data_IF_339507329368
#
_entry.id   IF_339507329368
#
_cell.length_a   1.000
_cell.length_b   1.000
_cell.length_c   1.000
_cell.angle_alpha   90.00
_cell.angle_beta   90.00
_cell.angle_gamma   90.00
#
_symmetry.space_group_name_H-M   'P 1'
#
loop_
_entity.id
_entity.type
_entity.pdbx_description
1 polymer ?
#
# COMPACT_ATOMS: atom_id res chain seq x y z
N UNK A 1 53.40 -2.93 -42.20
CA UNK A 1 51.79 -3.37 -41.82
C UNK A 1 52.04 -3.66 -39.89
N UNK A 2 53.26 -3.93 -39.43
CA UNK A 2 53.03 -5.00 -38.19
C UNK A 2 53.77 -3.27 -37.32
N UNK A 3 53.67 -2.05 -37.42
CA UNK A 3 53.52 -1.41 -36.21
C UNK A 3 51.90 -0.68 -37.06
N UNK A 4 51.50 -0.57 -37.69
CA UNK A 4 49.88 0.05 -37.76
C UNK A 4 48.71 -1.28 -37.27
N UNK A 5 49.50 -2.37 -37.04
CA UNK A 5 48.43 -3.83 -36.47
C UNK A 5 48.77 -3.43 -34.87
N UNK A 6 49.88 -2.67 -34.02
CA UNK A 6 50.24 -2.62 -33.10
C UNK A 6 48.95 -1.56 -32.58
N UNK A 7 49.44 -0.32 -33.44
CA UNK A 7 48.56 1.02 -32.99
C UNK A 7 47.37 0.83 -32.92
N UNK A 8 46.48 -0.27 -33.90
CA UNK A 8 45.08 -0.67 -34.00
C UNK A 8 44.38 -1.39 -32.31
N UNK A 9 45.63 -2.12 -32.31
CA UNK A 9 45.36 -3.02 -30.89
C UNK A 9 45.41 -2.37 -29.93
N UNK A 10 46.17 -1.53 -29.63
CA UNK A 10 46.22 -0.35 -28.79
C UNK A 10 45.01 0.90 -28.71
N UNK A 11 44.85 0.65 -29.46
CA UNK A 11 43.79 2.08 -29.70
C UNK A 11 41.99 1.37 -29.39
N UNK A 12 42.31 -0.03 -29.81
CA UNK A 12 40.80 -0.89 -29.22
C UNK A 12 40.98 -0.81 -27.96
N UNK A 13 42.20 -1.62 -27.29
CA UNK A 13 42.23 -1.59 -25.89
C UNK A 13 41.95 -0.35 -24.95
N UNK A 14 42.39 0.81 -25.88
CA UNK A 14 42.09 2.31 -24.68
C UNK A 14 40.92 1.88 -24.78
N UNK A 15 39.81 2.27 -26.06
CA UNK A 15 38.56 1.90 -26.09
C UNK A 15 38.10 1.14 -25.42
N UNK A 16 37.97 -0.12 -25.05
CA UNK A 16 37.61 -0.85 -24.30
C UNK A 16 37.68 -0.81 -22.91
N UNK A 17 38.83 -0.20 -22.65
CA UNK A 17 39.21 0.64 -20.87
C UNK A 17 38.37 1.57 -20.51
N UNK A 18 38.23 2.16 -21.62
CA UNK A 18 36.81 3.43 -21.14
C UNK A 18 35.73 3.40 -20.87
N UNK A 19 35.27 1.96 -21.73
CA UNK A 19 34.00 1.84 -21.96
C UNK A 19 33.47 1.29 -20.49
N UNK A 20 34.20 1.57 -19.31
CA UNK A 20 33.53 0.86 -17.72
C UNK A 20 32.49 1.45 -17.31
N UNK A 21 32.54 2.74 -17.43
CA UNK A 21 31.55 3.54 -16.71
C UNK A 21 31.03 4.88 -17.55
N UNK A 22 29.89 4.49 -18.05
CA UNK A 22 29.92 5.67 -19.42
C UNK A 22 28.46 5.59 -18.48
N UNK A 23 27.91 5.67 -17.60
CA UNK A 23 27.17 5.31 -16.42
C UNK A 23 26.76 4.96 -14.76
N UNK A 24 27.33 6.56 -14.25
CA UNK A 24 26.52 6.23 -12.73
C UNK A 24 25.73 5.09 -12.27
N UNK A 25 25.72 5.00 -11.09
CA UNK A 25 24.76 4.31 -10.60
C UNK A 25 23.40 5.30 -10.04
N UNK A 26 22.79 4.66 -9.97
CA UNK A 26 21.55 5.93 -9.30
C UNK A 26 21.96 5.82 -7.63
N UNK A 27 21.93 7.17 -7.65
CA UNK A 27 22.36 7.73 -6.33
C UNK A 27 21.01 8.12 -5.62
N UNK A 28 20.50 8.40 -4.45
CA UNK A 28 19.41 9.24 -3.74
C UNK A 28 19.57 10.82 -3.89
N UNK A 29 18.68 11.42 -4.61
CA UNK A 29 19.23 13.10 -4.92
C UNK A 29 19.26 13.84 -3.43
N UNK A 30 20.57 14.91 -3.05
CA UNK A 30 20.67 15.55 -2.04
C UNK A 30 19.40 16.76 -1.57
N UNK A 31 18.91 17.22 -2.79
CA UNK A 31 18.00 18.14 -2.13
C UNK A 31 16.56 17.69 -2.20
N UNK A 32 16.41 16.68 -1.17
CA UNK A 32 15.25 16.30 -0.56
C UNK A 32 14.53 17.48 0.44
N UNK A 33 13.01 17.43 0.49
CA UNK A 33 12.81 18.57 1.39
C UNK A 33 12.32 17.32 2.77
N UNK A 34 13.60 17.50 3.22
CA UNK A 34 13.84 16.56 4.78
C UNK A 34 13.88 17.76 6.09
N UNK A 35 14.46 18.97 5.86
CA UNK A 35 14.46 19.89 6.83
C UNK A 35 12.92 20.54 6.81
N UNK A 36 13.12 20.46 8.22
CA UNK A 36 11.54 21.00 8.89
C UNK A 36 10.28 20.31 8.11
N UNK A 37 10.46 19.45 7.99
CA UNK A 37 9.29 18.11 7.71
C UNK A 37 8.40 18.37 8.92
N UNK A 38 8.86 18.05 10.14
CA UNK A 38 7.78 17.98 11.26
C UNK A 38 7.90 19.63 12.09
N UNK A 39 6.65 20.29 12.38
CA UNK A 39 5.93 21.53 12.83
C UNK A 39 6.45 22.03 14.23
N UNK A 40 6.77 20.58 15.17
CA UNK A 40 7.67 20.66 16.29
C UNK A 40 8.59 20.36 16.65
N UNK A 41 9.86 19.74 15.26
CA UNK A 41 10.56 19.10 15.58
C UNK A 41 11.74 19.97 16.66
N UNK A 42 12.06 21.35 16.45
CA UNK A 42 12.69 21.69 17.04
C UNK A 42 12.51 22.43 18.79
N UNK A 43 11.32 21.53 19.28
CA UNK A 43 10.74 21.47 20.82
C UNK A 43 10.87 19.69 21.49
N UNK A 44 11.01 18.82 20.52
CA UNK A 44 11.43 17.63 21.22
C UNK A 44 12.85 17.40 21.12
N UNK A 45 13.39 16.80 22.28
CA UNK A 45 14.64 16.35 22.43
C UNK A 45 15.07 15.34 21.43
N UNK A 46 15.87 14.89 20.46
CA UNK A 46 15.59 14.05 19.64
C UNK A 46 16.86 13.10 20.55
N UNK A 47 15.77 12.15 21.31
CA UNK A 47 16.21 11.34 21.62
C UNK A 47 16.57 9.68 20.54
N UNK A 48 17.68 8.83 20.93
CA UNK A 48 17.63 7.86 20.11
C UNK A 48 16.70 6.53 20.51
N UNK A 49 15.88 7.01 21.04
CA UNK A 49 14.92 6.32 21.57
C UNK A 49 14.47 5.29 20.35
N UNK A 50 13.75 4.13 20.86
CA UNK A 50 12.61 3.79 19.26
C UNK A 50 11.84 4.32 19.54
N UNK A 51 11.09 4.46 18.24
CA UNK A 51 9.85 4.80 17.85
C UNK A 51 8.78 4.22 17.60
N UNK A 52 7.77 4.58 18.31
CA UNK A 52 6.40 3.60 17.90
C UNK A 52 6.28 3.09 16.73
N UNK A 53 6.35 3.20 15.61
CA UNK A 53 6.96 2.33 14.73
C UNK A 53 7.83 1.41 14.53
N UNK A 54 9.08 1.33 15.10
CA UNK A 54 9.66 0.30 15.32
C UNK A 54 8.92 -0.65 15.80
N UNK A 55 8.21 -0.66 16.86
CA UNK A 55 7.60 -1.22 17.89
C UNK A 55 6.96 -2.49 16.84
N UNK A 56 6.74 -4.03 17.03
CA UNK A 56 6.15 -5.26 16.66
C UNK A 56 4.69 -4.43 17.03
N UNK A 57 3.82 -5.08 16.13
CA UNK A 57 2.28 -5.05 16.15
C UNK A 57 1.44 -5.30 17.42
N UNK A 58 1.99 -6.45 17.57
CA UNK A 58 1.74 -7.61 18.50
C UNK A 58 1.53 -6.95 20.51
N UNK A 59 2.42 -5.59 20.26
CA UNK A 59 3.29 -4.81 21.16
C UNK A 59 2.00 -3.65 21.41
N UNK A 60 1.72 -2.87 20.21
CA UNK A 60 0.60 -2.18 20.35
C UNK A 60 -0.73 -2.42 20.93
N UNK A 61 -0.87 -3.72 20.06
CA UNK A 61 -2.10 -4.54 20.16
C UNK A 61 -2.34 -5.32 20.82
N UNK A 62 -2.85 -5.20 22.17
CA UNK A 62 -2.43 -6.69 23.44
C UNK A 62 -3.68 -6.96 23.35
N UNK A 63 -5.16 -7.08 22.84
CA UNK A 63 -5.78 -8.26 22.85
C UNK A 63 -5.40 -8.81 22.05
N UNK A 64 -5.89 -9.82 22.51
CA UNK A 64 -5.71 -11.37 22.07
C UNK A 64 -6.28 -11.97 20.79
N UNK A 65 -8.16 -11.48 20.70
CA UNK A 65 -8.61 -11.34 20.27
C UNK A 65 -7.95 -10.96 18.59
N UNK A 66 -7.62 -9.33 18.40
CA UNK A 66 -7.48 -8.74 17.74
C UNK A 66 -6.00 -9.40 17.00
N UNK A 67 -5.18 -9.53 17.69
CA UNK A 67 -3.73 -10.32 17.55
C UNK A 67 -4.13 -12.05 16.34
N UNK A 68 -5.18 -12.56 16.72
CA UNK A 68 -5.15 -13.50 16.29
C UNK A 68 -6.03 -13.05 14.52
N UNK A 69 -6.83 -12.36 14.66
CA UNK A 69 -7.60 -11.43 13.27
C UNK A 69 -6.47 -11.36 12.82
N UNK A 70 -5.43 -10.59 12.96
CA UNK A 70 -4.04 -9.76 12.14
C UNK A 70 -3.73 -11.24 11.31
N UNK A 71 -3.16 -12.17 12.47
CA UNK A 71 -2.40 -13.05 11.84
C UNK A 71 -3.42 -13.48 10.42
N UNK A 72 -4.36 -14.29 10.64
CA UNK A 72 -5.39 -14.63 10.16
C UNK A 72 -5.38 -14.09 8.51
N UNK A 73 -6.01 -12.63 8.79
CA UNK A 73 -6.17 -11.18 7.91
C UNK A 73 -4.57 -11.15 7.03
N UNK A 74 -3.13 -11.48 7.17
CA UNK A 74 -2.01 -11.64 6.83
C UNK A 74 -1.71 -12.85 6.21
N UNK A 75 -2.49 -13.91 6.55
CA UNK A 75 -2.44 -15.27 5.79
C UNK A 75 -3.36 -15.42 4.73
N UNK A 76 -4.62 -14.55 5.08
CA UNK A 76 -5.59 -15.09 3.94
C UNK A 76 -6.21 -14.35 2.79
N UNK A 77 -5.40 -12.99 3.11
CA UNK A 77 -6.48 -11.59 2.63
C UNK A 77 -5.83 -11.69 1.09
N UNK A 78 -6.66 -11.37 0.32
CA UNK A 78 -6.70 -11.22 -1.30
C UNK A 78 -5.30 -10.68 -1.66
N UNK A 79 -5.55 -9.08 -0.93
CA UNK A 79 -4.48 -8.02 -1.30
C UNK A 79 -2.99 -8.47 -1.32
N UNK A 80 -2.72 -8.80 0.19
CA UNK A 80 -1.15 -9.83 0.52
C UNK A 80 -0.86 -10.64 -0.14
N UNK A 81 -2.23 -11.66 -0.90
CA UNK A 81 -2.01 -12.48 -1.06
C UNK A 81 -1.19 -11.96 -2.89
N UNK A 82 -1.71 -11.37 -3.72
CA UNK A 82 -1.80 -10.78 -4.96
C UNK A 82 -0.52 -9.98 -4.68
N UNK A 83 -0.29 -9.11 -3.44
CA UNK A 83 1.20 -8.36 -3.15
C UNK A 83 2.52 -9.97 -3.74
N UNK A 84 2.26 -10.95 -2.77
CA UNK A 84 3.27 -11.80 -2.60
C UNK A 84 3.35 -12.21 -4.01
N UNK A 85 2.87 -12.71 -5.15
CA UNK A 85 2.67 -12.87 -6.49
C UNK A 85 3.28 -11.92 -7.42
N UNK A 86 3.39 -10.85 -6.95
CA UNK A 86 3.68 -9.41 -7.99
C UNK A 86 5.25 -9.42 -7.22
N UNK A 87 6.10 -9.76 -6.08
CA UNK A 87 7.01 -10.50 -6.42
C UNK A 87 7.54 -11.39 -6.79
N UNK A 88 7.16 -12.70 -7.18
CA UNK A 88 7.45 -13.48 -7.95
C UNK A 88 7.29 -13.05 -9.34
N UNK A 89 6.40 -12.44 -10.18
CA UNK A 89 6.76 -12.09 -11.00
C UNK A 89 7.85 -10.88 -11.36
N UNK A 90 7.63 -10.07 -10.21
CA UNK A 90 9.44 -9.24 -10.51
C UNK A 90 10.79 -9.60 -10.17
N UNK A 91 10.46 -11.23 -9.42
CA UNK A 91 11.89 -11.98 -9.75
C UNK A 91 11.79 -12.49 -10.60
N UNK A 92 11.01 -13.55 -11.30
CA UNK A 92 10.98 -13.74 -12.23
C UNK A 92 11.11 -13.02 -13.71
N UNK A 93 10.79 -11.80 -13.83
CA UNK A 93 11.73 -10.94 -14.69
C UNK A 93 12.98 -10.37 -14.21
N UNK A 94 13.51 -10.34 -13.17
CA UNK A 94 14.69 -10.01 -12.78
C UNK A 94 15.49 -11.44 -13.23
N UNK A 95 15.36 -12.56 -13.48
CA UNK A 95 15.81 -13.98 -13.44
C UNK A 95 15.95 -13.58 -15.13
N UNK A 96 15.17 -13.43 -15.87
CA UNK A 96 15.73 -13.41 -17.33
C UNK A 96 16.12 -12.08 -17.64
N UNK A 97 16.06 -10.80 -16.76
CA UNK A 97 17.08 -9.20 -17.48
C UNK A 97 18.54 -10.20 -16.73
N UNK A 98 19.08 -11.09 -15.54
CA UNK A 98 19.86 -11.80 -15.36
C UNK A 98 20.64 -12.34 -17.14
N UNK A 99 19.44 -13.70 -17.60
CA UNK A 99 19.82 -14.71 -18.43
C UNK A 99 19.92 -14.11 -19.84
N UNK A 100 19.37 -12.71 -19.83
CA UNK A 100 19.97 -12.04 -21.28
C UNK A 100 20.97 -11.45 -21.57
N UNK A 101 21.86 -11.77 -20.77
CA UNK A 101 23.59 -11.49 -21.08
C UNK A 101 24.13 -12.67 -21.45
N UNK A 102 23.13 -13.76 -21.26
CA UNK A 102 23.78 -15.22 -22.35
C UNK A 102 23.26 -15.36 -23.20
N UNK A 103 23.85 -16.36 -24.76
CA UNK A 103 23.20 -16.48 -26.04
C UNK A 103 22.19 -17.30 -25.80
N UNK A 104 20.96 -17.01 -26.51
CA UNK A 104 20.08 -17.05 -26.75
C UNK A 104 20.00 -18.79 -27.92
N UNK A 105 19.61 -20.07 -27.90
CA UNK A 105 19.89 -21.10 -28.94
C UNK A 105 18.22 -21.32 -29.30
N UNK A 106 17.56 -21.18 -30.50
CA UNK A 106 17.00 -21.49 -31.10
C UNK A 106 17.07 -22.39 -32.00
N UNK A 107 16.09 -23.41 -32.34
CA UNK A 107 15.94 -24.26 -33.40
C UNK A 107 14.89 -23.86 -34.10
N UNK A 108 15.05 -23.49 -35.53
CA UNK A 108 14.55 -23.30 -36.67
C UNK A 108 14.16 -23.91 -37.78
N UNK A 109 13.40 -25.11 -37.85
CA UNK A 109 13.27 -25.95 -39.17
C UNK A 109 12.55 -25.15 -40.38
N UNK A 110 13.01 -25.43 -41.30
CA UNK A 110 12.89 -24.55 -42.82
C UNK A 110 12.39 -25.16 -43.63
N UNK A 111 11.37 -25.21 -44.60
CA UNK A 111 11.15 -26.12 -45.58
C UNK A 111 10.63 -25.04 -46.95
N UNK A 112 11.49 -25.01 -48.09
CA UNK A 112 10.76 -24.04 -49.16
C UNK A 112 10.52 -25.04 -50.44
N UNK A 113 9.62 -24.54 -51.27
CA UNK A 113 9.27 -24.71 -52.16
C UNK A 113 9.44 -23.61 -53.45
N UNK A 114 10.43 -23.93 -54.27
CA UNK A 114 10.97 -22.74 -54.97
C UNK A 114 10.12 -22.93 -56.63
N UNK A 115 9.15 -22.44 -56.72
CA UNK A 115 8.62 -23.01 -58.44
C UNK A 115 8.52 -21.46 -59.32
N UNK A 116 9.47 -21.79 -60.34
CA UNK A 116 9.24 -21.10 -61.33
C UNK A 116 8.85 -21.86 -62.82
N UNK A 117 8.19 -20.38 -63.36
CA UNK A 117 7.72 -20.74 -64.74
C UNK A 117 8.59 -21.44 -65.56
N UNK A 118 8.59 -22.57 -65.94
CA UNK A 118 9.29 -23.45 -67.30
C UNK A 118 10.48 -24.51 -66.45
N UNK A 119 10.41 -24.07 -64.74
CA UNK A 119 11.51 -25.15 -64.28
C UNK A 119 11.05 -26.02 -63.05
N UNK A 120 11.93 -27.00 -63.22
CA UNK A 120 11.45 -27.96 -62.15
C UNK A 120 11.04 -27.58 -60.59
N UNK A 121 10.74 -27.63 -59.91
CA UNK A 121 10.21 -27.38 -58.78
C UNK A 121 11.22 -27.60 -57.66
N UNK A 122 11.97 -27.20 -57.13
CA UNK A 122 13.07 -27.09 -56.21
C UNK A 122 12.87 -26.90 -54.95
N UNK A 123 12.98 -28.01 -53.88
CA UNK A 123 12.64 -28.39 -52.70
C UNK A 123 13.88 -28.52 -51.79
N UNK A 124 13.85 -27.44 -50.74
CA UNK A 124 15.02 -27.45 -49.75
C UNK A 124 14.61 -27.35 -48.58
N UNK A 125 15.08 -27.67 -47.64
CA UNK A 125 14.83 -28.15 -46.20
C UNK A 125 16.18 -27.54 -45.21
N UNK A 126 16.21 -26.90 -44.40
CA UNK A 126 16.97 -26.54 -42.94
C UNK A 126 16.70 -26.58 -41.91
N UNK A 127 17.70 -26.93 -41.13
CA UNK A 127 17.60 -27.67 -39.32
C UNK A 127 18.57 -26.98 -39.00
N UNK A 128 18.72 -25.95 -38.84
CA UNK A 128 19.97 -24.50 -38.24
C UNK A 128 19.40 -24.95 -37.27
N UNK A 129 19.90 -24.73 -35.66
CA UNK A 129 20.22 -24.34 -34.81
C UNK A 129 21.04 -22.92 -34.97
N UNK A 130 20.12 -21.86 -34.34
CA UNK A 130 20.51 -20.59 -34.35
C UNK A 130 21.87 -20.05 -32.61
N UNK A 131 21.95 -19.70 -32.42
CA UNK A 131 22.79 -18.95 -31.64
C UNK A 131 22.60 -17.24 -31.82
N UNK A 132 22.45 -16.40 -31.15
CA UNK A 132 22.29 -14.74 -31.05
C UNK A 132 22.60 -14.50 -29.35
N UNK A 133 23.65 -13.77 -29.82
CA UNK A 133 24.05 -13.03 -28.43
C UNK A 133 24.20 -11.53 -28.55
N UNK A 134 23.39 -10.54 -27.52
CA UNK A 134 24.08 -9.55 -27.50
C UNK A 134 25.15 -9.26 -26.85
N UNK A 135 26.10 -8.42 -26.71
CA UNK A 135 27.82 -7.84 -26.17
C UNK A 135 27.21 -6.77 -25.16
N UNK A 136 27.11 -6.64 -23.94
CA UNK A 136 26.18 -5.28 -23.25
C UNK A 136 28.00 -4.08 -23.67
N UNK A 137 28.19 -3.66 -24.41
CA UNK A 137 29.35 -2.98 -24.67
C UNK A 137 29.03 -1.55 -24.03
N UNK A 138 27.74 -0.99 -24.00
CA UNK A 138 27.17 0.42 -23.65
C UNK A 138 26.37 0.61 -22.34
N UNK A 139 25.74 -0.92 -22.02
CA UNK A 139 25.49 -0.84 -20.92
C UNK A 139 23.91 -1.04 -21.04
N UNK A 140 23.42 -1.09 -22.21
CA UNK A 140 22.26 -1.14 -21.94
C UNK A 140 21.63 -2.32 -21.41
N UNK A 141 22.05 -3.49 -21.41
CA UNK A 141 21.20 -5.23 -20.62
C UNK A 141 22.11 -4.52 -19.06
N UNK A 142 23.18 -4.13 -18.59
CA UNK A 142 23.22 -3.90 -17.64
C UNK A 142 22.02 -2.64 -16.68
N UNK A 143 21.78 -1.81 -17.48
CA UNK A 143 20.55 -0.41 -17.14
C UNK A 143 19.57 -1.64 -16.83
N UNK A 144 18.93 -2.09 -18.04
CA UNK A 144 17.72 -2.80 -18.06
C UNK A 144 17.53 -4.06 -16.58
N UNK A 145 18.91 -4.78 -16.35
CA UNK A 145 19.04 -5.44 -14.96
C UNK A 145 19.05 -4.87 -13.95
N UNK A 146 19.64 -3.83 -13.93
CA UNK A 146 19.27 -2.55 -12.37
C UNK A 146 17.93 -2.06 -12.54
N UNK A 147 17.05 -1.57 -13.53
CA UNK A 147 15.84 -1.41 -13.83
C UNK A 147 14.91 -1.96 -13.11
N UNK A 148 14.82 -3.92 -13.70
CA UNK A 148 14.75 -4.45 -12.91
C UNK A 148 14.69 -5.26 -11.49
N UNK A 149 15.83 -4.69 -11.01
CA UNK A 149 15.81 -4.86 -9.88
C UNK A 149 15.11 -3.86 -9.01
N UNK A 150 15.24 -2.53 -9.34
CA UNK A 150 14.64 -1.61 -8.70
C UNK A 150 13.18 -1.80 -8.46
N UNK A 151 12.26 -2.51 -9.88
CA UNK A 151 11.11 -2.81 -9.57
C UNK A 151 11.04 -4.22 -9.00
N UNK A 152 11.61 -5.07 -8.25
CA UNK A 152 11.16 -6.01 -7.38
C UNK A 152 11.65 -5.30 -6.17
N UNK A 153 12.61 -4.53 -5.83
CA UNK A 153 12.41 -3.49 -4.97
C UNK A 153 11.30 -2.38 -4.08
N UNK A 154 10.94 -2.19 -5.37
CA UNK A 154 9.69 -1.61 -5.20
C UNK A 154 8.25 -2.57 -5.08
N UNK A 155 8.19 -3.89 -5.73
CA UNK A 155 7.09 -5.07 -5.18
C UNK A 155 7.13 -5.11 -3.94
N UNK A 156 8.55 -5.60 -3.50
CA UNK A 156 8.81 -5.61 -1.63
C UNK A 156 8.38 -4.66 -1.08
N UNK A 157 8.25 -3.62 -1.43
CA UNK A 157 8.08 -2.25 -0.70
C UNK A 157 6.06 -1.87 -1.00
N UNK A 158 6.14 -2.40 -1.98
CA UNK A 158 4.54 -2.23 -1.96
C UNK A 158 3.81 -3.11 -1.34
N UNK A 159 4.93 -4.54 -1.18
CA UNK A 159 4.13 -5.68 -0.27
C UNK A 159 4.10 -5.34 1.27
N UNK A 160 4.96 -4.44 1.62
CA UNK A 160 4.94 -3.97 3.41
C UNK A 160 4.02 -2.98 3.46
N UNK A 161 4.02 -2.15 2.17
CA UNK A 161 2.57 -1.07 2.80
C UNK A 161 1.47 -2.01 2.63
N UNK A 162 0.86 -2.85 2.03
CA UNK A 162 -0.42 -3.73 1.96
C UNK A 162 -0.86 -4.37 3.22
N UNK A 163 1.10 -4.72 3.69
CA UNK A 163 0.79 -5.41 5.60
C UNK A 163 0.74 -4.59 6.14
N UNK A 164 1.08 -3.12 6.13
CA UNK A 164 0.93 -2.25 7.02
C UNK A 164 -0.45 -2.21 7.27
N UNK A 165 -1.29 -1.45 5.82
CA UNK A 165 -2.24 -1.10 5.68
C UNK A 165 -3.78 -2.02 6.38
N UNK A 166 -3.45 -3.39 5.74
CA UNK A 166 -3.51 -4.27 6.47
C UNK A 166 -4.31 -4.91 7.82
N UNK A 167 -3.34 -4.67 8.31
CA UNK A 167 -3.12 -4.85 9.88
C UNK A 167 -3.82 -3.11 10.85
N UNK A 168 -3.66 -2.15 10.43
CA UNK A 168 -4.39 -0.70 10.76
C UNK A 168 -5.55 -0.83 10.18
N UNK A 169 -6.24 -1.23 9.22
CA UNK A 169 -7.72 -1.81 8.73
C UNK A 169 -8.30 -2.61 9.37
N UNK A 170 -7.49 -4.15 9.82
CA UNK A 170 -8.33 -5.16 10.71
C UNK A 170 -8.70 -4.19 11.95
N UNK A 171 -7.45 -3.56 12.65
CA UNK A 171 -7.39 -2.91 13.74
C UNK A 171 -8.59 -1.65 14.00
N UNK A 172 -8.66 -0.49 12.84
CA UNK A 172 -9.75 0.60 12.79
C UNK A 172 -11.08 -0.47 13.08
N UNK A 173 -11.26 -1.55 12.27
CA UNK A 173 -11.89 -1.96 12.12
C UNK A 173 -13.05 -2.89 13.42
N UNK A 174 -12.26 -3.67 13.63
CA UNK A 174 -12.14 -4.02 14.73
C UNK A 174 -12.42 -3.39 16.23
N UNK A 175 -11.89 -2.21 16.49
CA UNK A 175 -12.13 -1.15 17.69
C UNK A 175 -13.63 -0.47 17.40
N UNK A 176 -13.79 0.10 16.09
CA UNK A 176 -15.43 0.58 15.30
C UNK A 176 -16.19 -0.68 15.58
N UNK A 177 -15.70 -2.07 15.74
CA UNK A 177 -17.08 -2.95 16.00
C UNK A 177 -17.32 -2.65 17.46
N UNK A 178 -16.41 -2.99 18.36
CA UNK A 178 -16.03 -2.74 19.79
C UNK A 178 -17.43 -1.94 20.12
N UNK A 179 -16.90 -0.54 19.47
CA UNK A 179 -17.55 1.22 20.03
C UNK A 179 -19.07 0.59 19.67
N UNK A 180 -19.31 -0.10 18.23
CA UNK A 180 -20.68 0.03 17.98
C UNK A 180 -21.18 -1.14 18.64
N UNK A 181 -20.89 -2.20 19.75
CA UNK A 181 -21.12 -3.09 20.58
C UNK A 181 -21.41 -2.26 22.10
N UNK A 182 -20.74 -1.22 22.44
CA UNK A 182 -20.94 -0.21 23.31
C UNK A 182 -21.90 0.16 23.58
N UNK A 183 -22.43 1.45 22.25
CA UNK A 183 -23.58 2.05 21.79
C UNK A 183 -24.83 1.16 21.45
N UNK A 184 -24.48 0.01 21.25
CA UNK A 184 -25.55 -0.96 21.25
C UNK A 184 -26.24 -1.24 22.30
N UNK A 185 -25.22 -1.40 23.22
CA UNK A 185 -25.81 -1.65 24.61
C UNK A 185 -26.13 -0.69 25.62
N UNK A 186 -25.91 0.35 25.21
CA UNK A 186 -26.53 2.02 26.12
C UNK A 186 -27.41 2.55 25.08
N UNK A 187 -28.18 2.31 24.15
CA UNK A 187 -29.38 2.53 23.57
C UNK A 187 -29.91 1.38 24.32
N UNK A 188 -29.79 0.13 24.06
CA UNK A 188 -31.05 -0.92 24.65
C UNK A 188 -31.46 -0.62 25.82
N UNK A 189 -30.20 -0.52 26.58
CA UNK A 189 -30.42 0.34 28.17
C UNK A 189 -31.37 1.13 28.48
N UNK A 190 -31.04 1.66 27.55
CA UNK A 190 -31.87 3.54 27.49
C UNK A 190 -33.32 2.98 26.85
N UNK A 191 -33.37 2.41 26.19
CA UNK A 191 -34.73 1.87 25.62
C UNK A 191 -35.87 1.10 26.61
N UNK A 192 -35.11 0.42 26.83
CA UNK A 192 -35.87 -0.20 28.44
C UNK A 192 -36.20 0.39 29.55
N UNK A 193 -35.65 1.15 29.92
CA UNK A 193 -36.03 2.52 31.02
C UNK A 193 -37.44 3.86 30.59
N UNK A 194 -36.80 3.80 29.16
CA UNK A 194 -37.59 4.75 28.07
C UNK A 194 -38.96 4.13 28.06
N UNK A 195 -39.21 2.98 28.02
CA UNK A 195 -40.58 2.00 27.56
C UNK A 195 -41.47 2.23 29.13
N UNK A 196 -40.12 1.68 30.30
CA UNK A 196 -41.11 1.87 31.83
C UNK A 196 -41.70 3.41 32.07
N UNK A 197 -41.18 4.15 31.54
CA UNK A 197 -41.31 5.60 31.75
C UNK A 197 -42.65 5.81 30.87
N UNK A 198 -42.70 5.58 29.29
CA UNK A 198 -43.94 5.71 28.48
C UNK A 198 -45.03 4.65 29.57
N UNK A 199 -44.96 3.94 29.68
CA UNK A 199 -45.81 3.01 30.44
C UNK A 199 -46.60 3.52 31.99
N UNK A 200 -45.89 4.19 32.96
CA UNK A 200 -46.05 4.96 33.81
C UNK A 200 -46.61 6.08 33.87
N UNK A 201 -46.06 6.98 32.50
CA UNK A 201 -46.75 7.82 32.37
C UNK A 201 -48.10 7.91 31.94
N UNK A 202 -48.34 6.91 31.03
CA UNK A 202 -49.71 6.90 30.41
C UNK A 202 -50.80 6.23 31.43
N UNK A 203 -50.60 5.43 32.28
CA UNK A 203 -51.05 5.50 33.85
C UNK A 203 -51.54 6.79 34.57
N UNK A 204 -50.64 7.58 34.70
CA UNK A 204 -50.74 8.89 35.31
C UNK A 204 -51.72 10.31 34.36
N UNK A 205 -51.76 9.43 33.24
CA UNK A 205 -52.62 10.24 32.46
C UNK A 205 -53.99 9.92 32.76
N UNK A 206 -54.28 8.73 32.67
CA UNK A 206 -55.57 7.72 33.09
C UNK A 206 -56.08 8.65 34.39
N UNK A 207 -55.33 8.49 35.36
CA UNK A 207 -56.11 9.41 36.52
C UNK A 207 -55.65 11.38 36.78
N UNK A 208 -55.12 11.57 35.66
CA UNK A 208 -55.35 12.63 35.32
C UNK A 208 -54.16 13.82 35.74
N UNK A 209 -53.04 13.02 36.37
CA UNK A 209 -51.85 13.44 36.96
C UNK A 209 -51.11 13.95 35.86
N UNK A 210 -50.79 13.69 34.80
CA UNK A 210 -49.96 13.78 33.44
C UNK A 210 -50.79 14.43 32.52
N UNK A 211 -50.20 15.23 31.47
CA UNK A 211 -50.98 15.64 30.17
C UNK A 211 -50.85 14.75 28.77
N UNK A 212 -51.95 14.62 28.14
CA UNK A 212 -51.79 14.08 27.06
C UNK A 212 -50.31 14.91 25.93
N UNK A 213 -50.30 15.80 26.33
CA UNK A 213 -48.61 16.69 25.44
C UNK A 213 -47.23 16.05 25.71
N UNK A 214 -47.50 15.93 26.97
CA UNK A 214 -46.17 15.12 27.81
C UNK A 214 -46.40 13.45 27.48
N UNK A 215 -47.18 13.15 27.44
CA UNK A 215 -46.90 11.31 26.91
C UNK A 215 -46.72 11.00 25.21
N UNK A 216 -47.84 12.26 24.42
CA UNK A 216 -46.78 12.32 23.51
C UNK A 216 -45.75 12.49 22.84
N UNK A 217 -44.92 13.26 23.58
CA UNK A 217 -44.06 13.65 23.52
C UNK A 217 -42.77 12.63 24.04
N UNK A 218 -43.06 11.45 25.49
CA UNK A 218 -42.34 10.88 25.84
C UNK A 218 -42.17 9.84 24.61
N UNK A 219 -43.74 9.56 24.09
CA UNK A 219 -43.30 8.31 22.37
C UNK A 219 -42.85 8.65 21.89
N UNK A 220 -42.99 10.05 21.32
CA UNK A 220 -41.90 10.57 20.04
C UNK A 220 -40.73 10.29 20.56
N UNK A 221 -39.92 10.47 21.15
CA UNK A 221 -38.68 10.61 21.77
C UNK A 221 -38.10 8.62 21.79
N UNK A 222 -39.16 8.01 22.47
CA UNK A 222 -38.91 6.53 22.50
C UNK A 222 -38.97 6.24 20.86
N UNK A 223 -40.00 6.33 19.94
CA UNK A 223 -39.74 6.13 18.61
C UNK A 223 -38.11 6.82 17.80
N UNK A 224 -38.19 7.82 17.94
CA UNK A 224 -36.64 8.39 18.22
C UNK A 224 -35.28 7.47 17.98
N UNK A 225 -35.82 6.88 19.68
CA UNK A 225 -34.30 5.94 20.07
C UNK A 225 -34.28 4.59 19.76
N UNK A 226 -35.39 4.13 19.03
CA UNK A 226 -35.97 2.99 18.46
C UNK A 226 -35.10 2.56 17.14
N UNK A 227 -35.35 3.77 16.66
CA UNK A 227 -34.81 4.09 15.20
C UNK A 227 -33.35 4.19 14.99
N UNK A 228 -32.85 4.93 16.58
CA UNK A 228 -31.38 5.32 16.63
C UNK A 228 -31.00 3.52 17.19
N UNK A 229 -31.47 2.91 17.93
CA UNK A 229 -30.89 1.42 18.46
C UNK A 229 -30.89 0.79 17.30
N UNK A 230 -31.78 0.66 15.64
CA UNK A 230 -32.23 -0.03 14.95
C UNK A 230 -30.89 0.40 13.89
N UNK A 231 -30.51 1.70 13.59
CA UNK A 231 -29.41 2.29 13.04
C UNK A 231 -28.44 1.43 13.38
N UNK A 232 -27.66 1.51 14.63
CA UNK A 232 -26.79 0.72 15.62
C UNK A 232 -26.67 -0.50 15.07
N UNK A 233 -27.68 -1.08 15.36
CA UNK A 233 -27.55 -2.92 15.23
C UNK A 233 -27.33 -2.47 13.51
N UNK A 234 -28.14 -2.15 12.54
CA UNK A 234 -27.35 -2.33 10.95
C UNK A 234 -25.71 -1.66 10.85
N UNK A 235 -25.76 -0.58 11.53
CA UNK A 235 -24.01 -0.57 11.90
C UNK A 235 -23.26 -1.54 11.76
N UNK A 236 -22.88 -1.94 13.34
CA UNK A 236 -22.53 -3.63 14.04
C UNK A 236 -22.72 -4.32 12.92
N UNK A 237 -23.54 -5.08 12.20
CA UNK A 237 -23.45 -5.82 11.05
C UNK A 237 -23.21 -5.37 9.92
N UNK A 238 -22.69 -4.10 9.06
CA UNK A 238 -22.08 -3.93 8.04
C UNK A 238 -20.46 -3.75 8.74
N UNK A 239 -20.43 -3.47 9.72
CA UNK A 239 -19.10 -3.67 10.09
C UNK A 239 -18.30 -4.76 10.19
N UNK A 240 -18.86 -5.92 11.19
CA UNK A 240 -18.46 -7.04 10.81
C UNK A 240 -18.24 -7.80 9.85
N UNK A 241 -19.62 -7.62 8.83
CA UNK A 241 -19.39 -7.97 7.51
C UNK A 241 -17.52 -7.58 6.84
N UNK A 242 -17.53 -6.61 7.17
CA UNK A 242 -16.20 -5.86 6.32
C UNK A 242 -15.03 -6.03 7.09
N UNK A 243 -14.92 -6.53 8.37
CA UNK A 243 -13.99 -7.16 9.30
C UNK A 243 -13.80 -8.95 8.83
N UNK A 244 -14.85 -9.47 8.48
CA UNK A 244 -14.98 -10.26 7.77
C UNK A 244 -14.21 -10.41 6.12
N UNK A 245 -14.54 -9.72 5.86
CA UNK A 245 -14.05 -9.65 4.12
C UNK A 245 -12.17 -9.12 3.80
N UNK A 246 -12.63 -8.17 5.09
CA UNK A 246 -10.51 -7.86 5.38
C UNK A 246 -9.51 -9.01 5.52
N UNK A 247 -10.92 -10.17 6.70
CA UNK A 247 -10.13 -11.15 6.93
C UNK A 247 -9.81 -12.31 5.77
N UNK A 248 -10.61 -12.49 4.77
CA UNK A 248 -10.62 -12.60 3.72
C UNK A 248 -11.73 -14.23 3.68
N UNK A 249 -12.64 -13.79 4.34
CA UNK A 249 -13.48 -14.86 4.79
C UNK A 249 -14.92 -14.38 4.89
N UNK A 250 -16.16 -15.58 4.47
CA UNK A 250 -17.23 -14.92 4.11
C UNK A 250 -17.97 -14.44 5.73
N UNK A 251 -19.06 -13.95 5.33
CA UNK A 251 -19.60 -13.08 6.68
C UNK A 251 -20.27 -14.19 7.61
N UNK A 252 -20.29 -14.18 9.08
CA UNK A 252 -20.45 -14.51 10.16
C UNK A 252 -19.96 -13.54 11.62
N UNK A 253 -20.68 -14.18 12.35
CA UNK A 253 -20.22 -13.70 13.68
C UNK A 253 -18.87 -13.45 14.28
N UNK A 254 -18.18 -12.69 14.40
CA UNK A 254 -17.02 -12.70 15.12
C UNK A 254 -16.96 -12.83 17.09
N UNK A 255 -15.90 -13.11 17.57
CA UNK A 255 -15.93 -13.17 18.91
C UNK A 255 -14.88 -12.05 19.46
N UNK A 256 -15.20 -11.16 20.35
CA UNK A 256 -14.83 -9.95 20.38
C UNK A 256 -14.42 -9.62 21.97
N UNK A 257 -13.66 -8.55 22.28
CA UNK A 257 -13.49 -8.53 23.64
C UNK A 257 -14.37 -6.60 24.02
N UNK A 258 -14.33 -6.20 24.69
CA UNK A 258 -15.06 -5.02 25.11
C UNK A 258 -13.95 -3.79 24.78
N UNK A 259 -14.64 -2.52 25.10
CA UNK A 259 -13.81 -1.19 23.83
C UNK A 259 -13.15 -0.76 25.57
N UNK A 260 -13.85 -0.82 26.88
CA UNK A 260 -13.37 -0.77 28.03
C UNK A 260 -11.66 -0.96 29.07
N UNK A 261 -11.56 -2.69 28.01
CA UNK A 261 -10.30 -3.20 28.62
C UNK A 261 -9.40 -2.87 27.46
N UNK A 262 -9.06 -2.21 26.29
CA UNK A 262 -8.11 -2.08 25.60
C UNK A 262 -7.30 -0.85 26.09
N UNK A 263 -6.19 -1.71 25.95
CA UNK A 263 -5.31 -0.99 26.63
C UNK A 263 -3.86 -0.51 25.40
N UNK A 264 -3.42 0.68 25.36
CA UNK A 264 -2.39 1.37 24.85
C UNK A 264 -1.99 1.65 25.36
N UNK A 265 0.04 1.70 25.06
CA UNK A 265 0.89 2.33 25.19
C UNK A 265 0.68 3.90 26.31
N UNK A 266 0.65 3.93 27.00
CA UNK A 266 0.67 5.05 28.00
C UNK A 266 1.60 6.47 27.86
N UNK A 267 2.59 6.10 27.55
CA UNK A 267 3.48 7.11 26.50
C UNK A 267 3.75 6.67 25.40
N UNK A 268 3.75 7.54 24.44
CA UNK A 268 3.71 6.91 22.94
C UNK A 268 5.31 8.33 22.70
N UNK A 269 6.21 7.09 22.58
CA UNK A 269 7.66 7.96 22.45
C UNK A 269 7.26 8.70 20.74
N UNK A 270 7.54 9.86 21.63
CA UNK A 270 7.41 10.87 20.30
C UNK A 270 8.96 11.04 19.37
N UNK A 271 9.63 10.34 19.41
CA UNK A 271 11.29 10.70 18.88
C UNK A 271 10.85 10.37 17.59
N UNK A 272 10.37 11.63 16.66
CA UNK A 272 10.23 11.50 15.42
C UNK A 272 11.87 11.58 14.49
N UNK A 273 12.95 10.53 14.78
CA UNK A 273 13.97 10.62 13.61
C UNK A 273 13.36 10.53 12.16
N UNK A 274 14.16 11.44 11.56
CA UNK A 274 14.12 11.73 9.45
C UNK A 274 14.83 10.65 9.42
N UNK A 275 15.36 9.07 10.05
CA UNK A 275 15.68 7.98 9.90
C UNK A 275 14.56 7.24 9.51
N UNK A 276 13.08 8.15 10.39
CA UNK A 276 11.71 7.31 9.94
C UNK A 276 11.14 7.51 8.65
N UNK A 277 11.20 8.37 7.93
CA UNK A 277 10.83 8.87 6.84
C UNK A 277 11.20 7.29 5.47
N UNK A 278 12.89 7.34 5.78
CA UNK A 278 13.48 5.72 4.93
C UNK A 278 13.07 4.67 4.96
N UNK A 279 12.49 4.34 5.84
CA UNK A 279 11.51 3.08 6.34
C UNK A 279 10.31 2.97 6.17
N UNK A 280 9.44 3.90 5.80
CA UNK A 280 8.34 3.95 4.90
C UNK A 280 8.16 3.46 3.87
N UNK A 281 7.20 1.97 3.54
CA UNK A 281 7.13 1.63 2.24
C UNK A 281 6.60 2.52 0.96
N UNK A 282 5.92 3.11 1.48
CA UNK A 282 5.56 4.30 0.50
C UNK A 282 6.46 5.20 0.12
N UNK A 283 7.49 5.21 0.47
CA UNK A 283 8.93 6.64 0.47
C UNK A 283 9.66 5.71 -0.43
N UNK A 284 10.12 4.10 0.02
CA UNK A 284 11.14 3.46 -0.58
C UNK A 284 10.10 3.25 -1.91
N UNK A 285 9.44 2.86 -1.95
CA UNK A 285 7.99 2.42 -3.63
C UNK A 285 8.62 3.65 -4.31
N UNK A 286 8.43 4.87 -3.99
CA UNK A 286 8.67 6.20 -4.85
C UNK A 286 10.05 6.29 -5.07
N UNK A 287 11.08 5.91 -4.16
CA UNK A 287 12.45 6.02 -4.67
C UNK A 287 12.83 4.68 -5.66
N UNK A 288 12.46 3.96 -5.49
CA UNK A 288 12.52 2.63 -6.74
C UNK A 288 12.22 2.50 -7.95
N UNK A 289 10.44 3.53 -7.40
CA UNK A 289 10.27 4.24 -9.18
C UNK A 289 11.29 5.01 -9.75
N UNK A 290 11.79 6.03 -8.76
CA UNK A 290 12.71 6.92 -9.89
C UNK A 290 14.19 6.49 -10.02
N UNK A 291 14.39 5.23 -9.44
CA UNK A 291 15.69 4.78 -9.79
C UNK A 291 15.40 3.78 -10.45
N UNK A 292 14.36 2.99 -11.09
CA UNK A 292 14.19 2.33 -12.67
C UNK A 292 13.48 3.62 -13.50
N UNK A 293 13.17 4.67 -13.09
CA UNK A 293 13.08 6.06 -14.40
C UNK A 293 14.56 6.16 -14.43
N UNK A 294 15.25 6.06 -13.52
CA UNK A 294 16.80 6.70 -14.30
C UNK A 294 17.01 5.77 -14.79
N UNK A 295 17.30 4.28 -14.50
CA UNK A 295 17.75 3.51 -15.89
C UNK A 295 17.48 2.95 -16.68
N UNK A 296 16.14 3.41 -17.11
CA UNK A 296 15.03 3.70 -18.55
C UNK A 296 15.72 4.71 -19.15
N UNK A 297 16.00 5.79 -19.03
CA UNK A 297 17.18 6.59 -19.46
C UNK A 297 18.09 6.41 -19.59
N UNK A 298 18.78 6.25 -19.01
CA UNK A 298 20.70 5.06 -19.35
C UNK A 298 20.27 4.25 -20.51
N UNK A 299 19.14 3.28 -20.72
CA UNK A 299 18.81 2.39 -21.32
C UNK A 299 18.61 3.07 -22.75
N UNK A 300 17.93 4.55 -23.27
CA UNK A 300 17.46 5.16 -24.11
C UNK A 300 18.92 5.47 -24.46
N UNK A 301 19.35 6.29 -23.33
CA UNK A 301 20.48 6.91 -23.60
C UNK A 301 21.79 5.83 -24.67
N UNK A 302 21.69 4.74 -24.35
CA UNK A 302 22.74 3.07 -24.68
C UNK A 302 22.25 3.41 -26.09
N UNK A 303 21.13 3.48 -26.42
CA UNK A 303 20.55 2.99 -28.02
C UNK A 303 20.91 4.01 -28.82
N UNK A 304 21.90 5.10 -28.51
CA UNK A 304 22.41 6.05 -29.91
C UNK A 304 24.04 5.54 -29.79
N UNK A 305 24.11 4.33 -29.14
CA UNK A 305 25.38 3.59 -29.38
C UNK A 305 25.33 2.70 -29.92
N UNK A 306 26.55 2.38 -30.93
CA UNK A 306 26.53 0.94 -31.73
C UNK A 306 25.94 -0.25 -30.99
N UNK A 307 25.38 -1.22 -31.52
CA UNK A 307 24.75 -2.84 -30.76
C UNK A 307 25.54 -3.30 -31.50
N UNK A 308 26.86 -4.44 -30.36
CA UNK A 308 27.20 -5.50 -31.28
C UNK A 308 26.57 -6.89 -30.75
N UNK A 309 26.04 -7.16 -31.77
CA UNK A 309 25.73 -8.85 -31.79
C UNK A 309 26.23 -9.89 -32.39
N UNK A 310 26.84 -10.61 -31.85
CA UNK A 310 27.48 -12.47 -32.18
C UNK A 310 26.52 -13.21 -32.44
N UNK A 311 25.72 -13.77 -33.62
CA UNK A 311 24.79 -14.69 -34.07
C UNK A 311 25.75 -16.01 -34.66
N UNK A 312 25.49 -16.87 -34.50
CA UNK A 312 25.71 -18.27 -35.51
C UNK A 312 24.75 -19.62 -35.34
N UNK A 313 24.92 -20.25 -36.83
CA UNK A 313 23.93 -21.08 -37.11
C UNK A 313 24.96 -22.62 -36.98
N UNK A 314 24.30 -23.47 -36.70
CA UNK A 314 25.01 -24.98 -37.38
C UNK A 314 23.58 -25.59 -37.43
N UNK A 315 23.93 -26.75 -38.42
CA UNK A 315 22.57 -26.98 -38.82
C UNK A 315 23.35 -28.18 -39.81
N UNK A 316 21.70 -28.73 -40.56
CA UNK A 316 22.14 -29.53 -42.06
C UNK A 316 20.92 -29.33 -42.90
N UNK A 317 21.52 -29.26 -44.13
CA UNK A 317 20.81 -28.61 -45.36
C UNK A 317 20.84 -29.25 -46.28
N UNK A 318 19.74 -29.51 -47.09
CA UNK A 318 19.74 -30.45 -48.33
C UNK A 318 20.28 -29.44 -49.45
N UNK A 319 21.50 -29.76 -50.00
CA UNK A 319 21.70 -28.95 -51.46
C UNK A 319 20.81 -28.54 -52.86
N UNK A 320 20.52 -27.41 -53.42
CA UNK A 320 19.47 -27.48 -54.16
C UNK A 320 19.31 -28.37 -55.46
N UNK A 321 18.18 -29.24 -54.75
CA UNK A 321 17.84 -30.12 -55.76
C UNK A 321 18.00 -31.92 -55.90
N UNK A 322 18.76 -32.19 -54.24
CA UNK A 322 19.11 -33.50 -53.76
C UNK A 322 17.74 -33.95 -53.38
N UNK A 323 17.39 -35.01 -53.19
CA UNK A 323 16.51 -36.01 -52.56
C UNK A 323 16.58 -35.90 -50.89
N UNK A 324 15.69 -35.70 -50.13
CA UNK A 324 15.43 -35.50 -48.38
C UNK A 324 15.64 -36.86 -47.81
N UNK A 325 16.64 -37.54 -48.45
CA UNK A 325 16.87 -38.75 -48.24
C UNK A 325 17.79 -39.17 -46.98
N UNK A 326 19.00 -37.94 -46.94
CA UNK A 326 20.14 -38.24 -46.57
C UNK A 326 20.41 -36.67 -45.60
N UNK A 327 20.63 -36.61 -44.18
CA UNK A 327 20.98 -35.71 -43.20
C UNK A 327 21.40 -34.50 -44.04
N UNK A 328 22.17 -34.36 -45.03
CA UNK A 328 22.30 -33.20 -45.89
C UNK A 328 23.87 -32.39 -45.79
N UNK A 329 23.80 -31.56 -46.11
CA UNK A 329 25.88 -31.16 -45.88
C UNK A 329 25.53 -30.34 -44.37
N UNK A 330 26.49 -30.22 -43.86
CA UNK A 330 26.65 -29.48 -42.54
C UNK A 330 26.93 -27.89 -43.23
N UNK A 331 26.16 -27.25 -42.24
CA UNK A 331 26.46 -25.88 -42.31
C UNK A 331 26.68 -25.09 -40.85
N UNK A 332 28.09 -24.70 -40.61
CA UNK A 332 28.32 -23.40 -39.35
C UNK A 332 28.20 -22.17 -40.22
N UNK A 333 27.61 -21.28 -39.43
CA UNK A 333 28.26 -19.77 -39.80
C UNK A 333 28.47 -18.92 -38.33
N UNK A 334 29.43 -18.02 -38.87
CA UNK A 334 29.47 -17.27 -37.53
C UNK A 334 29.50 -15.78 -37.91
N UNK A 335 28.49 -14.97 -37.33
CA UNK A 335 28.81 -13.50 -37.74
C UNK A 335 28.71 -12.54 -36.89
N UNK A 336 29.57 -11.37 -36.52
CA UNK A 336 29.46 -10.63 -35.72
C UNK A 336 28.80 -9.20 -36.60
N UNK A 337 28.14 -8.19 -35.82
CA UNK A 337 27.18 -7.11 -36.87
C UNK A 337 27.76 -6.50 -35.32
N UNK A 338 28.24 -5.24 -36.10
CA UNK A 338 28.34 -3.77 -35.00
C UNK A 338 26.74 -2.94 -36.21
N UNK A 339 25.88 -2.58 -35.32
CA UNK A 339 24.74 -1.97 -35.75
C UNK A 339 24.75 -1.02 -35.02
N UNK A 340 24.82 0.21 -35.47
CA UNK A 340 24.52 1.89 -34.96
C UNK A 340 23.18 2.56 -36.00
N UNK A 341 21.97 3.12 -35.42
CA UNK A 341 21.19 4.05 -36.18
C UNK A 341 21.81 4.76 -36.47
N UNK A 342 21.46 5.40 -37.50
CA UNK A 342 22.55 6.81 -37.56
C UNK A 342 20.74 7.87 -38.32
N UNK A 343 19.89 7.22 -38.97
CA UNK A 343 18.22 7.84 -39.20
C UNK A 343 17.52 7.17 -38.49
N UNK A 344 16.46 7.44 -37.74
CA UNK A 344 15.22 6.82 -37.08
C UNK A 344 14.34 7.38 -36.78
N UNK A 345 14.09 8.80 -37.93
CA UNK A 345 12.62 8.91 -38.06
C UNK A 345 12.16 9.53 -36.62
N UNK A 346 13.59 10.44 -36.27
CA UNK A 346 13.27 11.07 -34.47
C UNK A 346 13.11 9.52 -33.47
N UNK A 347 13.03 9.14 -33.79
CA UNK A 347 12.29 7.79 -32.75
C UNK A 347 13.65 7.95 -31.37
N UNK A 348 14.18 7.92 -31.42
CA UNK A 348 15.33 7.70 -30.37
C UNK A 348 15.47 9.33 -29.64
N UNK A 349 15.72 10.08 -30.28
CA UNK A 349 15.45 11.28 -29.89
C UNK A 349 14.28 11.94 -28.75
N UNK A 350 12.86 10.94 -29.81
CA UNK A 350 11.73 11.10 -29.00
C UNK A 350 11.85 10.21 -27.85
N UNK A 351 12.14 8.81 -27.77
CA UNK A 351 12.43 8.35 -26.64
C UNK A 351 13.37 8.64 -25.42
N UNK A 352 14.29 9.14 -25.88
CA UNK A 352 15.22 9.93 -24.34
C UNK A 352 14.47 11.05 -23.94
N UNK A 353 14.14 11.76 -24.86
CA UNK A 353 13.34 12.90 -24.24
C UNK A 353 12.06 12.36 -23.09
N UNK A 354 11.42 11.08 -23.58
CA UNK A 354 10.36 10.83 -22.98
C UNK A 354 10.40 10.35 -21.62
N UNK A 355 11.55 9.81 -21.73
CA UNK A 355 12.49 8.67 -20.54
C UNK A 355 12.94 9.25 -19.82
N UNK A 356 13.72 10.94 -20.40
CA UNK A 356 13.86 11.97 -19.20
C UNK A 356 12.96 12.70 -17.84
N UNK A 357 11.61 12.65 -19.08
CA UNK A 357 10.17 13.65 -18.49
C UNK A 357 9.97 12.53 -17.64
N UNK A 358 9.81 11.54 -18.01
CA UNK A 358 9.42 10.07 -16.89
C UNK A 358 10.23 10.06 -15.48
N UNK A 359 11.86 10.13 -15.75
CA UNK A 359 12.35 10.42 -14.75
C UNK A 359 12.20 11.76 -13.56
N UNK A 360 11.82 12.98 -14.76
CA UNK A 360 11.40 14.25 -13.89
C UNK A 360 9.95 13.87 -12.87
N UNK A 361 9.19 13.32 -13.82
CA UNK A 361 7.76 13.05 -13.19
C UNK A 361 7.97 12.27 -11.80
N UNK A 362 8.91 11.18 -11.81
CA UNK A 362 8.70 10.34 -10.84
C UNK A 362 9.89 10.83 -9.30
N UNK A 363 10.76 11.90 -10.17
CA UNK A 363 11.45 12.56 -8.66
C UNK A 363 10.29 13.79 -7.89
N UNK A 364 9.30 14.62 -8.93
CA UNK A 364 8.28 15.28 -8.29
C UNK A 364 7.73 14.44 -7.67
N UNK A 365 7.27 13.19 -7.88
CA UNK A 365 6.36 12.21 -7.26
C UNK A 365 6.65 11.86 -5.92
N UNK A 366 8.27 11.44 -5.67
CA UNK A 366 9.20 11.01 -4.72
C UNK A 366 9.00 12.28 -3.40
N UNK A 367 9.27 13.71 -4.61
CA UNK A 367 9.49 14.90 -3.23
C UNK A 367 7.77 14.61 -2.91
N UNK A 368 6.99 15.20 -3.98
CA UNK A 368 5.83 14.97 -3.19
C UNK A 368 4.91 13.96 -1.80
N UNK A 369 5.84 12.58 -2.16
CA UNK A 369 4.92 11.48 -1.23
C UNK A 369 5.72 11.76 -0.02
N UNK A 370 7.62 12.36 -0.26
CA UNK A 370 8.26 12.93 1.65
C UNK A 370 6.94 13.89 2.16
N UNK A 371 6.38 15.16 1.59
CA UNK A 371 5.87 15.85 1.81
C UNK A 371 4.42 15.36 2.63
N UNK A 372 3.72 14.69 1.62
CA UNK A 372 2.49 13.60 1.77
C UNK A 372 2.86 13.29 3.40
N UNK A 373 4.57 12.07 3.93
CA UNK A 373 4.27 11.45 4.75
C UNK A 373 4.72 12.82 6.17
N UNK A 374 5.36 13.54 5.79
CA UNK A 374 5.70 14.53 6.82
C UNK A 374 3.98 15.15 7.47
N UNK A 375 3.49 15.47 6.39
CA UNK A 375 1.89 16.08 6.81
C UNK A 375 1.40 14.75 7.46
N UNK A 376 1.14 14.08 7.09
CA UNK A 376 0.39 12.17 7.86
C UNK A 376 0.92 12.57 9.03
N UNK A 377 2.27 12.17 9.77
CA UNK A 377 2.51 12.19 11.00
C UNK A 377 2.36 13.39 11.63
N UNK A 378 2.28 14.58 11.18
CA UNK A 378 1.81 15.73 11.41
C UNK A 378 0.30 15.56 12.11
N UNK A 379 -0.58 15.38 11.44
CA UNK A 379 -2.01 15.32 11.59
C UNK A 379 -2.01 14.31 12.31
N UNK A 380 -1.26 13.08 12.72
CA UNK A 380 -2.07 11.85 13.37
C UNK A 380 -1.30 12.51 14.63
N UNK A 381 -0.31 12.83 15.45
CA UNK A 381 0.58 13.81 16.55
C UNK A 381 -0.90 14.69 16.93
N UNK A 382 -1.08 15.46 16.36
CA UNK A 382 -2.29 16.69 16.85
C UNK A 382 -3.26 15.87 16.72
N UNK A 383 -4.11 15.04 16.05
CA UNK A 383 -4.98 14.36 16.17
C UNK A 383 -5.12 13.39 17.67
N UNK A 384 -4.03 12.73 17.83
CA UNK A 384 -3.89 11.58 19.14
C UNK A 384 -3.70 12.72 20.43
N UNK A 385 -3.45 14.06 20.60
CA UNK A 385 -3.36 14.85 21.47
C UNK A 385 -4.56 15.72 21.92
N UNK A 386 -5.52 15.80 20.44
CA UNK A 386 -6.66 16.16 20.64
C UNK A 386 -7.92 15.00 20.83
N UNK A 387 -7.45 14.21 20.40
CA UNK A 387 -8.65 13.05 21.15
C UNK A 387 -8.92 12.96 22.74
N UNK A 388 -7.20 12.89 22.83
CA UNK A 388 -7.35 12.67 24.83
C UNK A 388 -8.30 13.75 25.51
N UNK A 389 -7.74 15.16 25.03
CA UNK A 389 -8.59 16.57 25.14
C UNK A 389 -10.35 16.15 25.09
N UNK A 390 -10.40 15.89 23.90
CA UNK A 390 -11.97 15.84 23.94
C UNK A 390 -13.09 14.54 24.88
N UNK A 391 -12.01 13.42 24.77
CA UNK A 391 -12.49 12.32 25.33
C UNK A 391 -12.62 12.75 27.19
N UNK A 392 -11.62 13.31 27.94
CA UNK A 392 -11.59 13.69 29.09
C UNK A 392 -12.36 15.04 29.49
N UNK A 393 -12.82 15.72 28.02
CA UNK A 393 -13.74 16.80 28.17
C UNK A 393 -15.68 15.97 28.33
N UNK A 394 -15.42 15.15 27.50
CA UNK A 394 -17.08 14.77 27.14
C UNK A 394 -17.13 14.04 28.95
N UNK A 395 -16.33 13.04 28.98
CA UNK A 395 -16.15 12.35 30.53
C UNK A 395 -16.88 13.09 31.67
N UNK A 396 -16.31 14.36 31.48
CA UNK A 396 -16.78 15.46 32.37
C UNK A 396 -18.15 16.20 32.33
N UNK A 397 -18.82 16.18 31.06
CA UNK A 397 -19.52 16.85 30.60
C UNK A 397 -20.78 15.44 30.91
N UNK A 398 -20.45 13.86 30.68
CA UNK A 398 -21.46 12.59 31.02
C UNK A 398 -21.62 13.13 32.59
N UNK A 399 -20.71 13.10 33.30
CA UNK A 399 -20.65 13.08 34.84
C UNK A 399 -22.01 14.29 35.32
N UNK A 400 -21.42 15.64 34.82
CA UNK A 400 -22.81 16.70 35.13
C UNK A 400 -24.35 16.29 34.65
N UNK A 401 -24.15 15.74 33.35
CA UNK A 401 -25.35 15.26 32.98
C UNK A 401 -26.13 14.10 33.53
N UNK A 402 -25.33 13.20 34.26
CA UNK A 402 -25.78 12.23 34.99
C UNK A 402 -26.36 12.76 36.58
N UNK A 403 -25.67 13.73 36.73
CA UNK A 403 -26.19 14.44 38.44
C UNK A 403 -27.71 15.54 37.81
N UNK A 404 -27.82 16.38 36.13
CA UNK A 404 -28.40 17.05 36.55
C UNK A 404 -29.88 16.11 36.07
N UNK A 405 -29.60 14.90 35.69
CA UNK A 405 -31.04 13.45 35.36
C UNK A 405 -31.37 13.23 36.80
N UNK A 406 -30.60 12.93 37.74
CA UNK A 406 -30.97 12.48 38.88
C UNK A 406 -31.83 13.84 39.99
N UNK A 407 -31.36 15.07 39.55
CA UNK A 407 -31.83 16.01 40.26
C UNK A 407 -32.90 16.41 39.62
N UNK A 408 -33.06 16.32 38.20
CA UNK A 408 -35.05 16.53 37.53
C UNK A 408 -35.52 15.58 37.35
N UNK A 409 -35.36 14.55 38.16
CA UNK A 409 -35.62 13.28 38.02
C UNK A 409 -36.18 13.39 39.64
N UNK A 410 -36.18 13.93 40.56
CA UNK A 410 -36.27 14.10 42.19
C UNK A 410 -37.31 14.78 42.17
N UNK A 411 -37.13 16.10 41.34
CA UNK A 411 -37.77 17.17 41.24
C UNK A 411 -39.31 17.27 40.04
N UNK A 412 -38.98 16.61 39.33
CA UNK A 412 -40.21 16.02 39.00
C UNK A 412 -41.37 15.10 39.35
N UNK A 413 -40.70 14.60 40.30
CA UNK A 413 -41.47 13.60 41.50
C UNK A 413 -42.48 14.76 42.30
N UNK A 414 -41.66 15.44 42.42
CA UNK A 414 -42.00 16.21 43.57
C UNK A 414 -43.15 17.70 42.91
N UNK A 415 -43.54 17.61 41.74
CA UNK A 415 -44.28 18.21 41.07
C UNK A 415 -43.36 19.90 40.96
N UNK A 416 -42.17 19.73 41.31
CA UNK A 416 -40.77 20.88 40.93
C UNK A 416 -40.47 21.48 39.41
N UNK A 417 -40.28 20.15 38.85
CA UNK A 417 -40.13 20.04 37.65
C UNK A 417 -40.99 19.89 36.31
N UNK A 418 -40.65 20.13 35.28
CA UNK A 418 -41.66 19.41 34.32
C UNK A 418 -40.85 18.11 33.42
N UNK A 419 -41.90 17.49 32.75
CA UNK A 419 -41.76 16.20 32.15
C UNK A 419 -40.62 17.02 31.06
N UNK A 420 -40.58 17.64 30.46
CA UNK A 420 -40.22 18.35 29.10
C UNK A 420 -38.49 18.30 29.99
N UNK A 421 -37.93 19.23 31.01
CA UNK A 421 -36.88 19.20 32.15
C UNK A 421 -36.05 17.68 31.72
N UNK A 422 -37.19 16.91 32.47
CA UNK A 422 -36.51 15.59 33.06
C UNK A 422 -35.92 14.67 30.98
N UNK A 423 -36.69 15.11 30.06
CA UNK A 423 -36.72 14.59 29.27
C UNK A 423 -35.42 15.31 28.11
N UNK A 424 -34.97 16.33 28.29
CA UNK A 424 -34.22 17.57 27.69
C UNK A 424 -32.96 16.45 28.25
N UNK A 425 -32.95 16.52 29.76
CA UNK A 425 -31.47 15.87 30.60
C UNK A 425 -31.10 14.87 30.23
N UNK A 426 -32.12 13.65 30.20
CA UNK A 426 -32.12 12.45 29.76
C UNK A 426 -31.25 11.72 28.41
N UNK A 427 -32.29 12.87 27.19
CA UNK A 427 -31.56 13.14 25.78
C UNK A 427 -30.07 13.74 25.79
N UNK A 428 -29.87 14.65 26.23
CA UNK A 428 -28.57 15.07 26.72
C UNK A 428 -27.61 14.05 27.36
N UNK A 429 -27.63 13.15 28.37
CA UNK A 429 -27.25 12.63 29.05
C UNK A 429 -26.67 11.29 27.79
N UNK A 430 -27.81 10.55 27.14
CA UNK A 430 -27.56 9.28 26.40
C UNK A 430 -26.51 10.17 25.09
N UNK A 431 -26.72 11.47 24.62
CA UNK A 431 -25.51 11.62 23.60
C UNK A 431 -24.23 11.54 23.94
N UNK A 432 -24.38 12.68 25.31
CA UNK A 432 -23.20 12.78 26.01
C UNK A 432 -22.22 10.84 26.45
N UNK A 433 -23.18 9.66 26.57
CA UNK A 433 -22.57 8.68 26.70
C UNK A 433 -22.19 8.03 25.20
N UNK A 434 -22.99 8.06 24.29
CA UNK A 434 -22.68 7.64 23.04
C UNK A 434 -21.24 8.77 22.66
N UNK A 435 -21.48 9.71 22.70
CA UNK A 435 -20.02 10.21 22.49
C UNK A 435 -18.79 10.03 23.50
N UNK A 436 -18.66 9.74 24.27
CA UNK A 436 -17.93 9.42 25.36
C UNK A 436 -17.25 7.40 24.40
N UNK A 437 -18.29 7.14 24.08
CA UNK A 437 -17.47 6.11 23.72
C UNK A 437 -17.08 6.05 22.34
N UNK A 438 -17.59 6.87 21.24
CA UNK A 438 -17.11 7.72 20.23
C UNK A 438 -15.65 7.73 19.85
N UNK A 439 -15.51 8.96 21.04
CA UNK A 439 -14.53 9.67 21.38
C UNK A 439 -12.71 8.54 21.83
N UNK A 440 -13.91 7.45 22.71
CA UNK A 440 -12.72 6.65 23.24
C UNK A 440 -12.25 5.62 21.75
N UNK A 441 -13.29 5.43 20.77
CA UNK A 441 -12.69 4.79 19.80
C UNK A 441 -11.88 5.52 18.71
N UNK A 442 -12.04 6.80 19.06
CA UNK A 442 -11.29 8.45 18.10
C UNK A 442 -9.62 8.17 18.77
N UNK A 443 -9.81 8.03 20.33
CA UNK A 443 -8.64 7.85 20.98
C UNK A 443 -7.75 6.25 20.02
N UNK A 444 -8.61 5.44 20.24
CA UNK A 444 -7.77 4.19 19.67
C UNK A 444 -7.52 3.90 18.27
N UNK A 445 -8.53 4.93 17.65
CA UNK A 445 -7.96 5.15 15.90
C UNK A 445 -6.84 6.33 15.81
N UNK A 446 -6.66 7.16 16.28
CA UNK A 446 -5.34 7.81 16.36
C UNK A 446 -4.48 7.46 16.66
N UNK A 447 -3.99 6.56 17.88
CA UNK A 447 -2.83 5.49 17.66
C UNK A 447 -2.56 5.17 16.85
N UNK A 448 -3.33 4.05 15.98
CA UNK A 448 -3.14 3.25 14.81
C UNK A 448 -2.77 3.96 13.95
N UNK A 449 -3.05 4.77 13.73
CA UNK A 449 -2.79 6.46 12.26
C UNK A 449 -1.53 6.74 12.60
N UNK A 450 -1.43 6.67 13.65
CA UNK A 450 0.43 7.50 14.04
C UNK A 450 1.19 6.18 14.26
N UNK A 451 0.67 5.22 14.72
CA UNK A 451 1.78 3.73 14.54
C UNK A 451 2.22 3.76 12.91
N UNK A 452 1.19 3.24 12.21
CA UNK A 452 0.97 3.61 10.92
C UNK A 452 1.59 4.45 9.69
N UNK A 453 1.71 6.16 10.21
CA UNK A 453 2.26 7.06 9.84
C UNK A 453 3.68 7.19 9.80
N UNK A 454 4.39 6.12 11.05
CA UNK A 454 6.23 6.02 11.36
C UNK A 454 6.22 4.86 10.88
N UNK A 455 5.42 4.11 9.85
CA UNK A 455 5.98 3.00 8.96
C UNK A 455 5.78 1.75 9.97
N UNK A 456 5.16 1.79 10.94
CA UNK A 456 4.51 0.57 11.90
C UNK A 456 4.02 -0.81 11.12
N UNK A 457 4.44 -1.87 11.39
CA UNK A 457 3.34 -2.99 10.77
C UNK A 457 3.82 -4.22 9.41
N UNK A 458 5.20 -2.98 9.27
CA UNK A 458 6.01 -3.21 7.52
C UNK A 458 7.05 -4.42 7.68
N UNK A 459 7.39 -4.76 9.08
CA UNK A 459 8.37 -5.82 9.52
C UNK A 459 7.56 -7.54 9.35
#
# INVERSE_FOLDING_TARGET
>A
MRKITCITIICINMVLLSSCHIYRNYQRPDNLPTDSLFRDADNQPVTDSLSLGDLPWQEIFQDTLLQQYIRYGLEHNTDMQTALLRIDQAKAQLTAAKLSFLPSLTLSPQGTLTSTAGSKTVKTYELPVQASWEIDLFGNLRNAKKGTQATLLQQQAYQQAVRSELIAGIANTYYSLLMLDEQVAISQSTLEVWKEQVRTMEARMKVGEETENAVTQARASLYELEATHNDLLRQQRETENSLCTLLGMTSRSLERGTLDKQIFPETLPTGIPVRLLSRRPDIVQAEMTLANAYYTTNQARSAFYPNLNLSGSAGWTNALGQAVTNPGDWILSAVASLTQPLFNRGKLISNLRVSKDEEQIALLNYRQTLLDAGQEVNDALYATESAGRSLESHRKQCRELERTVQTSEALYRTGNATYLELLTARQSLLNARLNVVTDSFTQCQAVINLYQALGGGAE
#
